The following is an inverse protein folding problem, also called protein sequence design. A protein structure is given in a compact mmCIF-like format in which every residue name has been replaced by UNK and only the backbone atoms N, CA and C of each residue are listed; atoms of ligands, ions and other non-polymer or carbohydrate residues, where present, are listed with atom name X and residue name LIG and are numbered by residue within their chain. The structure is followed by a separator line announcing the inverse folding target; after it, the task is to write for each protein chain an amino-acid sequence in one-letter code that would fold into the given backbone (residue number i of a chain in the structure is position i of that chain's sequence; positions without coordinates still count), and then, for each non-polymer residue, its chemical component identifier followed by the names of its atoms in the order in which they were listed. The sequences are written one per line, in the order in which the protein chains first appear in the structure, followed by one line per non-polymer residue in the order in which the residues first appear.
data_IF_133347458883
#
_entry.id   IF_133347458883
#
_cell.length_a   1.000
_cell.length_b   1.000
_cell.length_c   1.000
_cell.angle_alpha   90.00
_cell.angle_beta   90.00
_cell.angle_gamma   90.00
#
_symmetry.space_group_name_H-M   'P 1'
#
loop_
_entity.id
_entity.type
_entity.pdbx_description
1 polymer ?
#
# COMPACT_ATOMS: atom_id res chain seq x y z
N UNK A 1 8.50 3.18 -13.00
CA UNK A 1 7.83 1.93 -12.14
C UNK A 1 6.37 2.53 -12.20
N UNK A 2 5.36 1.59 -12.43
CA UNK A 2 4.24 1.80 -11.76
C UNK A 2 3.38 2.56 -10.89
N UNK A 3 2.60 3.26 -10.09
CA UNK A 3 2.08 3.71 -8.89
C UNK A 3 1.43 2.85 -8.57
N UNK A 4 1.38 2.12 -6.72
CA UNK A 4 0.63 1.75 -6.10
C UNK A 4 -0.84 1.50 -6.76
N UNK A 5 -1.87 2.45 -7.00
CA UNK A 5 -2.95 2.37 -7.43
C UNK A 5 -3.26 1.80 -8.95
N UNK A 6 -1.88 2.28 -10.00
CA UNK A 6 -2.10 1.69 -11.04
C UNK A 6 -1.80 0.21 -11.01
N UNK A 7 -0.40 -0.43 -10.21
CA UNK A 7 -0.61 -2.05 -9.98
C UNK A 7 -1.78 -2.53 -9.45
N UNK A 8 -2.56 -1.83 -8.40
CA UNK A 8 -3.87 -1.98 -7.89
C UNK A 8 -4.83 -2.42 -8.83
N UNK A 9 -5.04 -1.60 -9.73
CA UNK A 9 -6.15 -1.55 -11.08
C UNK A 9 -5.87 -2.49 -12.06
N UNK A 10 -4.80 -1.95 -12.10
CA UNK A 10 -4.57 -3.42 -13.17
C UNK A 10 -4.30 -4.96 -13.29
N UNK A 11 -3.71 -5.15 -12.39
CA UNK A 11 -3.53 -6.82 -11.06
C UNK A 11 -4.78 -7.18 -10.56
N UNK A 12 -5.23 -6.57 -10.49
CA UNK A 12 -6.39 -6.85 -8.99
C UNK A 12 -7.54 -6.75 -10.20
N UNK A 13 -8.13 -6.01 -10.92
CA UNK A 13 -9.04 -5.22 -11.53
C UNK A 13 -9.88 -4.35 -10.47
N UNK A 14 -9.30 -3.63 -10.04
CA UNK A 14 -9.81 -2.87 -8.79
C UNK A 14 -10.16 -1.31 -9.52
N UNK A 15 -11.56 -0.75 -8.79
CA UNK A 15 -11.53 0.65 -9.54
C UNK A 15 -10.87 1.34 -8.83
N UNK A 16 -11.08 2.99 -9.71
CA UNK A 16 -10.21 3.96 -9.07
C UNK A 16 -10.45 3.85 -7.42
N UNK A 17 -11.69 4.09 -7.32
CA UNK A 17 -12.25 4.23 -5.84
C UNK A 17 -11.84 3.00 -5.10
N UNK A 18 -11.93 2.05 -5.71
CA UNK A 18 -11.59 0.68 -4.71
C UNK A 18 -9.98 0.53 -4.43
N UNK A 19 -9.17 1.67 -4.84
CA UNK A 19 -7.50 0.91 -5.28
C UNK A 19 -7.38 2.50 -4.16
N UNK A 20 -7.91 3.58 -4.40
CA UNK A 20 -7.58 4.64 -3.26
C UNK A 20 -8.04 4.20 -1.84
N UNK A 21 -9.68 3.04 -1.92
CA UNK A 21 -9.78 2.71 0.01
C UNK A 21 -8.93 1.99 -0.02
N UNK A 22 -8.14 1.07 -0.95
CA UNK A 22 -7.14 0.14 -0.23
C UNK A 22 -5.75 0.31 0.18
N UNK A 23 -5.59 1.67 -0.67
CA UNK A 23 -4.49 2.65 -0.14
C UNK A 23 -4.34 3.15 1.22
N UNK A 24 -5.57 4.16 1.41
CA UNK A 24 -6.07 4.29 2.39
C UNK A 24 -5.93 3.53 3.91
N UNK A 25 -6.58 2.45 3.47
CA UNK A 25 -6.59 1.61 4.70
C UNK A 25 -5.33 0.87 5.29
N UNK A 26 -4.19 0.71 3.73
CA UNK A 26 -3.01 -0.16 4.05
C UNK A 26 -2.22 1.34 4.82
N UNK A 27 -2.45 2.53 4.09
CA UNK A 27 -1.42 3.82 5.06
C UNK A 27 -2.05 4.09 6.33
N UNK A 28 -3.14 3.64 6.94
CA UNK A 28 -3.83 3.90 8.39
C UNK A 28 -2.70 2.82 9.05
N UNK A 29 -2.57 1.13 8.73
CA UNK A 29 -2.10 0.05 9.26
C UNK A 29 -0.70 0.78 9.13
N UNK A 30 0.44 1.24 8.28
CA UNK A 30 1.62 1.91 7.95
C UNK A 30 1.92 3.19 9.23
N UNK A 31 0.60 3.99 9.43
CA UNK A 31 0.86 5.40 10.35
C UNK A 31 1.06 4.10 11.80
N UNK A 32 -0.27 3.29 11.98
CA UNK A 32 -0.34 2.92 13.51
C UNK A 32 0.84 2.12 13.70
N UNK A 33 1.41 1.31 12.95
CA UNK A 33 3.10 0.56 13.16
C UNK A 33 3.94 1.36 13.16
N UNK A 34 3.86 2.53 12.63
CA UNK A 34 5.06 3.75 12.83
C UNK A 34 4.80 3.75 14.51
N UNK A 35 4.14 4.51 14.82
CA UNK A 35 3.08 5.32 16.46
C UNK A 35 3.86 4.29 17.32
N UNK A 36 4.10 3.13 16.85
CA UNK A 36 4.95 1.67 18.11
C UNK A 36 6.09 1.32 17.49
N UNK A 37 6.90 2.10 16.70
CA UNK A 37 7.99 2.15 16.72
C UNK A 37 8.34 1.27 15.91
N UNK A 38 7.79 0.33 14.83
CA UNK A 38 8.18 -0.82 13.78
C UNK A 38 8.10 0.38 12.51
N UNK A 39 9.11 -0.24 11.94
CA UNK A 39 8.88 0.13 10.25
C UNK A 39 8.54 -0.95 9.87
N UNK A 40 7.54 -0.85 9.17
CA UNK A 40 6.81 -2.60 8.44
C UNK A 40 6.88 -2.12 6.69
N UNK A 41 8.34 -2.71 6.88
CA UNK A 41 8.50 -2.55 5.59
C UNK A 41 8.10 -3.82 4.23
N UNK A 42 7.87 -4.74 5.35
CA UNK A 42 6.84 -5.99 4.47
C UNK A 42 5.33 -5.67 4.23
N UNK A 43 4.62 -4.44 4.66
CA UNK A 43 3.87 -4.17 4.55
C UNK A 43 2.62 -4.27 2.94
N UNK A 44 3.44 -4.15 2.37
CA UNK A 44 3.48 -3.62 1.13
C UNK A 44 3.00 -5.06 0.47
N UNK A 45 3.56 -6.67 0.87
CA UNK A 45 3.65 -7.62 0.84
C UNK A 45 2.21 -8.37 1.20
N UNK A 46 2.01 -8.10 2.92
CA UNK A 46 1.70 -8.30 3.67
C UNK A 46 -0.22 -7.94 3.01
N UNK A 47 -0.36 -6.47 2.76
CA UNK A 47 -1.46 -6.04 2.28
C UNK A 47 -2.24 -6.13 0.67
N UNK A 48 -0.79 -6.34 -0.14
CA UNK A 48 -1.14 -6.48 -1.46
C UNK A 48 -0.29 -7.80 -2.34
N UNK A 49 0.77 -7.93 -1.48
CA UNK A 49 1.74 -9.18 -2.34
C UNK A 49 2.37 -8.25 -2.79
N UNK A 50 2.93 -7.14 -3.01
CA UNK A 50 3.65 -6.64 -3.79
C UNK A 50 5.09 -6.54 -2.94
N UNK A 51 6.31 -5.59 -3.80
CA UNK A 51 7.48 -5.33 -3.59
C UNK A 51 7.71 -4.62 -2.35
N UNK A 52 8.62 -4.42 -1.69
CA UNK A 52 8.74 -3.71 -0.54
C UNK A 52 8.88 -1.90 -1.01
N UNK A 53 9.54 -1.88 -2.35
CA UNK A 53 9.72 -0.47 -2.71
C UNK A 53 8.48 0.45 -3.45
N UNK A 54 7.02 -0.32 -3.43
CA UNK A 54 5.98 0.35 -3.26
C UNK A 54 5.34 0.82 -1.89
N UNK A 55 6.13 0.54 -0.74
CA UNK A 55 5.82 1.13 0.58
C UNK A 55 6.42 3.08 0.13
N UNK A 56 6.95 3.32 -0.14
CA UNK A 56 7.25 4.58 -0.80
C UNK A 56 6.23 5.61 -1.23
N UNK A 57 5.35 4.80 -2.14
CA UNK A 57 4.22 5.35 -2.72
C UNK A 57 3.19 5.78 -1.68
N UNK A 58 2.99 4.32 -1.09
CA UNK A 58 2.12 4.65 0.14
C UNK A 58 2.16 5.32 1.04
N UNK A 59 3.34 6.20 1.24
CA UNK A 59 3.69 6.92 2.72
C UNK A 59 3.75 7.89 2.18
N UNK A 60 4.54 8.50 0.85
CA UNK A 60 4.42 9.55 -0.28
C UNK A 60 2.97 9.83 -1.10
#
# INVERSE_FOLDING_TARGET
MESLKEVLMSRDGLTSQEADDAIVSARENLMERLGDGEIPYDICEEEFGLEPDYIMDLIG
#
